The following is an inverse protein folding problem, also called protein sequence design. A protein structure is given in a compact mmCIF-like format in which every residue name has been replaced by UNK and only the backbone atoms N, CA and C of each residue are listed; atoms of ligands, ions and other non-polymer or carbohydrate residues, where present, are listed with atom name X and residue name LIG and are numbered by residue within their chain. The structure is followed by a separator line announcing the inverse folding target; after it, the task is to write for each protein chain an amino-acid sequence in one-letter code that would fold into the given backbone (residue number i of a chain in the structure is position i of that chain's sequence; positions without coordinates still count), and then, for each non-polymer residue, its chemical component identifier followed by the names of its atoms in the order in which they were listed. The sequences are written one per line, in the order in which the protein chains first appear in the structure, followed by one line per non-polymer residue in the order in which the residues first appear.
data_IF_874081212815
#
_entry.id   IF_874081212815
#
_cell.length_a   1.000
_cell.length_b   1.000
_cell.length_c   1.000
_cell.angle_alpha   90.00
_cell.angle_beta   90.00
_cell.angle_gamma   90.00
#
_symmetry.space_group_name_H-M   'P 1'
#
loop_
_entity.id
_entity.type
_entity.pdbx_description
1 polymer ?
#
# COMPACT_ATOMS: atom_id res chain seq x y z
N UNK A 1 0.28 8.77 6.96
CA UNK A 1 1.14 7.67 6.97
C UNK A 1 1.03 6.82 5.87
N UNK A 2 1.78 6.24 5.48
CA UNK A 2 1.01 5.61 3.79
C UNK A 2 1.44 3.80 4.31
N UNK A 3 0.83 3.77 5.89
CA UNK A 3 0.76 2.55 6.12
C UNK A 3 2.39 1.41 6.28
N UNK A 4 1.58 0.42 5.28
CA UNK A 4 3.19 -0.73 5.41
C UNK A 4 3.61 -0.74 3.89
N UNK A 5 3.93 0.69 3.39
CA UNK A 5 4.62 1.41 2.19
C UNK A 5 6.16 0.94 2.45
N UNK A 6 7.37 0.62 1.56
CA UNK A 6 8.85 1.34 1.75
C UNK A 6 9.47 2.43 1.74
N UNK A 7 10.43 3.16 1.96
CA UNK A 7 10.48 4.45 2.25
C UNK A 7 10.84 5.15 0.55
N UNK A 8 10.55 3.86 -0.56
CA UNK A 8 10.46 4.29 -1.90
C UNK A 8 9.04 4.76 -2.22
N UNK A 9 8.42 3.89 -2.03
CA UNK A 9 6.88 3.95 -2.30
C UNK A 9 6.21 5.36 -1.63
N UNK A 10 6.98 5.43 -0.43
CA UNK A 10 6.03 6.50 0.37
C UNK A 10 6.75 7.87 0.12
N UNK A 11 7.78 7.93 -0.45
CA UNK A 11 7.93 9.03 -1.17
C UNK A 11 7.40 9.23 -2.25
N UNK A 12 7.13 8.28 -3.13
CA UNK A 12 6.92 8.63 -4.44
C UNK A 12 5.23 8.79 -4.40
N UNK A 13 4.57 8.66 -3.43
CA UNK A 13 3.36 8.92 -3.29
C UNK A 13 3.11 10.25 -2.34
N UNK A 14 3.86 10.62 -1.75
CA UNK A 14 3.83 12.44 -0.90
C UNK A 14 4.13 13.02 -2.49
N UNK A 15 5.41 12.73 -3.35
CA UNK A 15 5.24 13.59 -4.46
C UNK A 15 3.55 13.51 -5.19
N UNK A 16 3.57 12.07 -5.27
CA UNK A 16 1.74 11.72 -6.48
C UNK A 16 0.28 13.03 -5.52
N UNK A 17 0.41 12.97 -4.32
CA UNK A 17 -0.53 13.51 -4.00
C UNK A 17 -0.54 15.14 -4.31
N UNK A 18 0.85 15.71 -4.50
CA UNK A 18 0.53 16.85 -4.63
C UNK A 18 0.35 17.49 -6.05
N UNK A 19 0.91 16.68 -6.90
CA UNK A 19 0.81 16.72 -8.84
C UNK A 19 -0.23 15.90 -8.95
N UNK A 20 -1.53 15.57 -8.64
CA UNK A 20 -2.21 14.53 -8.95
C UNK A 20 -2.12 13.32 -10.37
N UNK A 21 -1.26 12.59 -9.55
CA UNK A 21 -0.55 11.50 -10.32
C UNK A 21 -1.26 10.41 -9.40
N UNK A 22 -1.73 8.83 -9.78
CA UNK A 22 -1.63 7.95 -8.72
C UNK A 22 -0.89 7.59 -7.36
N UNK A 23 -2.02 7.12 -6.92
CA UNK A 23 -1.47 6.77 -5.31
C UNK A 23 -1.43 5.11 -5.03
N UNK A 24 -0.34 4.69 -4.47
CA UNK A 24 -0.87 3.08 -3.94
C UNK A 24 -0.80 3.06 -2.58
N UNK A 25 -1.29 2.03 -2.37
CA UNK A 25 -1.48 1.64 -0.99
C UNK A 25 -1.54 0.15 -1.07
N UNK A 26 -0.79 -0.10 0.18
CA UNK A 26 -0.93 -1.76 0.74
C UNK A 26 -1.68 -1.99 1.72
N UNK A 27 -2.90 -3.29 1.96
CA UNK A 27 -3.67 -3.70 2.82
C UNK A 27 -3.16 -5.01 3.38
N UNK A 28 -2.98 -5.07 4.63
CA UNK A 28 -2.51 -6.77 5.14
C UNK A 28 -3.98 -7.26 5.16
N UNK A 29 -4.12 -8.34 4.74
CA UNK A 29 -5.16 -9.06 5.38
C UNK A 29 -5.05 -10.04 5.67
N UNK A 30 -4.80 -9.44 7.09
CA UNK A 30 -5.32 -10.36 8.45
C UNK A 30 -6.12 -9.09 9.21
N UNK A 31 -6.59 -9.94 10.71
CA UNK A 31 -6.97 -9.16 11.47
C UNK A 31 -6.32 -8.44 12.27
N UNK A 32 -6.84 -6.97 13.20
CA UNK A 32 -5.87 -6.31 13.59
C UNK A 32 -4.70 -6.77 14.77
N UNK A 33 -5.64 -7.86 15.59
CA UNK A 33 -5.27 -8.36 16.46
C UNK A 33 -3.59 -9.03 16.02
N UNK A 34 -3.50 -9.73 15.06
CA UNK A 34 -2.37 -10.99 14.39
C UNK A 34 -1.78 -9.56 13.60
N UNK A 35 -2.15 -8.49 13.17
CA UNK A 35 -1.03 -7.23 12.08
C UNK A 35 -0.51 -6.08 13.52
N UNK A 36 -0.94 -6.05 14.91
CA UNK A 36 -0.74 -5.72 16.45
C UNK A 36 0.27 -6.31 16.85
N UNK A 37 0.41 -7.40 16.47
CA UNK A 37 1.30 -8.66 17.02
C UNK A 37 2.80 -8.82 16.18
N UNK A 38 2.39 -8.54 15.04
CA UNK A 38 3.02 -8.12 13.40
C UNK A 38 4.18 -7.78 13.81
N UNK A 39 5.72 -7.72 13.92
CA UNK A 39 6.71 -6.20 13.79
C UNK A 39 6.58 -5.88 12.62
N UNK A 40 6.92 -4.59 12.22
CA UNK A 40 6.84 -4.09 10.68
C UNK A 40 7.60 -4.68 9.69
N UNK A 41 8.75 -4.97 10.31
CA UNK A 41 10.13 -5.67 9.13
C UNK A 41 9.44 -6.85 8.73
N UNK A 42 8.55 -7.65 9.72
CA UNK A 42 8.42 -8.59 9.62
C UNK A 42 6.77 -8.70 8.70
N UNK A 43 5.89 -7.85 8.59
CA UNK A 43 4.77 -7.23 7.91
C UNK A 43 5.21 -7.75 5.89
N UNK A 44 5.92 -8.14 5.80
CA UNK A 44 6.03 -8.07 4.39
C UNK A 44 5.68 -9.52 4.18
N UNK A 45 5.46 -10.64 4.68
CA UNK A 45 5.23 -12.08 5.03
C UNK A 45 3.89 -11.97 5.08
N UNK A 46 3.20 -11.13 5.71
CA UNK A 46 1.72 -11.06 5.99
C UNK A 46 1.09 -11.43 4.33
N UNK A 47 -0.13 -11.68 4.34
CA UNK A 47 -0.91 -11.43 3.01
C UNK A 47 -1.21 -10.16 2.77
N UNK A 48 -1.26 -9.51 1.20
CA UNK A 48 -1.15 -8.17 1.26
C UNK A 48 -1.93 -8.21 -0.38
N UNK A 49 -3.01 -6.93 -0.49
CA UNK A 49 -3.74 -6.63 -1.39
C UNK A 49 -3.15 -4.78 -1.77
N UNK A 50 -2.19 -4.91 -2.78
CA UNK A 50 -1.94 -3.73 -3.50
C UNK A 50 -3.03 -2.96 -4.02
N UNK A 51 -3.05 -1.67 -3.91
CA UNK A 51 -4.07 -0.97 -4.15
C UNK A 51 -3.50 0.22 -5.27
N UNK A 52 -4.04 0.63 -6.56
CA UNK A 52 -3.36 1.49 -7.21
C UNK A 52 -4.80 1.99 -7.98
N UNK A 53 -4.35 3.40 -7.12
CA UNK A 53 -5.76 5.11 -7.77
C UNK A 53 -5.23 5.60 -8.52
N UNK A 54 -5.89 5.84 -9.90
CA UNK A 54 -5.60 7.05 -10.50
C UNK A 54 -6.15 8.70 -9.87
N UNK A 55 -5.70 9.36 -10.06
CA UNK A 55 -5.65 10.63 -9.24
C UNK A 55 -7.25 11.22 -9.18
N UNK A 56 -7.62 10.66 -10.66
CA UNK A 56 -8.89 11.43 -10.86
C UNK A 56 -10.08 10.19 -10.14
N UNK A 57 -9.97 8.97 -10.02
CA UNK A 57 -10.08 8.06 -9.05
C UNK A 57 -11.13 7.05 -10.07
N UNK A 58 -10.88 7.40 -11.64
CA UNK A 58 -11.89 6.75 -12.77
C UNK A 58 -10.97 5.17 -12.81
N UNK A 59 -9.81 4.71 -11.93
CA UNK A 59 -9.62 3.82 -12.00
C UNK A 59 -9.19 3.69 -10.77
N UNK A 60 -9.25 2.28 -10.14
CA UNK A 60 -8.85 1.80 -8.90
C UNK A 60 -8.54 -0.07 -9.16
N UNK A 61 -7.25 -0.68 -9.64
CA UNK A 61 -6.50 -2.12 -10.13
C UNK A 61 -6.13 -2.25 -8.47
N UNK A 62 -6.56 -3.87 -8.19
CA UNK A 62 -6.43 -4.46 -7.45
C UNK A 62 -5.33 -5.09 -7.38
N UNK A 63 -4.03 -5.67 -7.36
CA UNK A 63 -3.01 -6.09 -7.22
C UNK A 63 -3.26 -7.03 -6.72
N UNK A 64 -2.15 -8.69 -6.45
CA UNK A 64 -1.88 -9.36 -5.13
C UNK A 64 -0.15 -9.28 -5.03
N UNK A 65 0.53 -9.67 -4.34
CA UNK A 65 1.78 -9.43 -3.99
C UNK A 65 3.10 -10.60 -5.53
N UNK A 66 2.01 -10.75 -5.96
CA UNK A 66 2.94 -11.88 -7.32
C UNK A 66 2.71 -11.17 -8.81
N UNK A 67 1.68 -10.00 -8.71
CA UNK A 67 1.26 -9.47 -9.90
C UNK A 67 1.88 -7.52 -9.53
N UNK A 68 2.62 -7.11 -8.72
CA UNK A 68 3.01 -6.05 -7.76
C UNK A 68 4.84 -6.14 -8.54
#
# INVERSE_FOLDING_TARGET
DWGDLCDEDRSENDYAVTRRLRILSCYRLVDAERLAATPRDKRSSLPALWIITEADRSVTTLLRPDEY
#
